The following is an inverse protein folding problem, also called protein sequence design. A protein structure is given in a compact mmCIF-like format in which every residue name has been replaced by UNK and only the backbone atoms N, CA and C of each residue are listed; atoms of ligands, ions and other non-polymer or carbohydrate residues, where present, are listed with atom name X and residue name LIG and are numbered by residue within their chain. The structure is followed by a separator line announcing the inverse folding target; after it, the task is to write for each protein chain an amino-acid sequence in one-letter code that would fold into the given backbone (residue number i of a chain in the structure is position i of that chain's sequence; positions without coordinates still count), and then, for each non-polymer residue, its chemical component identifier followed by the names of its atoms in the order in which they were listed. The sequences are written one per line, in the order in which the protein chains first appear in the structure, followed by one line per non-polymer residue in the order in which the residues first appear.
data_IF_030934633929
#
_entry.id   IF_030934633929
#
_cell.length_a   1.000
_cell.length_b   1.000
_cell.length_c   1.000
_cell.angle_alpha   90.00
_cell.angle_beta   90.00
_cell.angle_gamma   90.00
#
_symmetry.space_group_name_H-M   'P 1'
#
loop_
_entity.id
_entity.type
_entity.pdbx_description
1 polymer ?
#
# COMPACT_ATOMS: atom_id res chain seq x y z
N UNK A 1 -14.30 -1.18 2.97
CA UNK A 1 -12.73 -1.03 2.48
C UNK A 1 -12.10 -1.48 3.81
N UNK A 2 -10.86 -2.10 3.43
CA UNK A 2 -10.12 -2.80 4.73
C UNK A 2 -9.37 -1.78 5.19
N UNK A 3 -9.00 -0.90 4.94
CA UNK A 3 -7.64 0.57 5.15
C UNK A 3 -8.74 1.16 5.44
N UNK A 4 -8.64 1.32 6.99
CA UNK A 4 -9.31 2.35 7.90
C UNK A 4 -8.68 2.86 9.20
N UNK A 5 -8.79 3.91 9.76
CA UNK A 5 -7.71 4.10 10.97
C UNK A 5 -7.57 2.86 11.99
N UNK A 6 -8.71 2.40 12.75
CA UNK A 6 -8.73 1.11 13.66
C UNK A 6 -7.68 0.09 12.98
N UNK A 7 -8.20 0.03 11.91
CA UNK A 7 -7.51 -1.33 11.23
C UNK A 7 -5.64 -0.96 10.91
N UNK A 8 -5.37 0.06 10.77
CA UNK A 8 -4.18 0.75 10.66
C UNK A 8 -3.34 0.54 12.02
N UNK A 9 -4.51 0.95 13.05
CA UNK A 9 -3.71 0.92 14.07
C UNK A 9 -3.37 -0.50 14.97
N UNK A 10 -4.34 -1.47 14.67
CA UNK A 10 -4.30 -2.57 14.81
C UNK A 10 -2.87 -3.44 14.64
N UNK A 11 -2.66 -3.16 12.99
CA UNK A 11 -2.10 -3.30 12.04
C UNK A 11 -0.56 -3.05 12.46
N UNK A 12 -0.48 -1.90 12.93
CA UNK A 12 0.60 -1.16 13.70
C UNK A 12 1.39 -1.88 15.12
N UNK A 13 0.78 -2.43 15.81
CA UNK A 13 1.29 -3.32 17.17
C UNK A 13 1.30 -4.83 16.32
N UNK A 14 1.10 -5.34 15.33
CA UNK A 14 1.47 -6.68 14.84
C UNK A 14 2.66 -6.51 13.96
N UNK A 15 2.67 -5.38 13.42
CA UNK A 15 4.23 -5.38 12.37
C UNK A 15 5.33 -5.13 13.16
N UNK A 16 6.50 -5.97 12.44
CA UNK A 16 7.64 -5.80 13.02
C UNK A 16 8.45 -3.97 12.60
N UNK A 17 9.12 -3.27 13.52
CA UNK A 17 9.75 -2.17 13.20
C UNK A 17 10.40 -2.50 11.75
N UNK A 18 10.68 -1.13 11.19
CA UNK A 18 11.35 -1.38 9.78
C UNK A 18 10.34 -2.26 8.54
N UNK A 19 9.47 -3.09 8.71
CA UNK A 19 8.30 -3.93 7.78
C UNK A 19 7.90 -2.65 6.74
N UNK A 20 7.89 -3.17 5.52
CA UNK A 20 7.72 -2.83 4.33
C UNK A 20 5.94 -3.12 4.53
N UNK A 21 5.01 -2.21 4.22
CA UNK A 21 3.66 -2.69 3.95
C UNK A 21 3.50 -2.69 2.30
N UNK A 22 3.33 -3.40 2.03
CA UNK A 22 2.70 -3.46 0.57
C UNK A 22 1.10 -3.77 0.19
N UNK A 23 0.89 -2.71 -0.55
CA UNK A 23 -0.88 -2.99 -1.56
C UNK A 23 -0.66 -2.71 -2.57
N UNK A 24 -1.89 -3.11 -3.21
CA UNK A 24 -2.08 -3.07 -4.42
C UNK A 24 -3.42 -2.93 -4.69
N UNK A 25 -3.86 -2.26 -5.66
CA UNK A 25 -5.34 -1.98 -5.90
C UNK A 25 -5.95 -1.69 -7.47
N UNK A 26 -6.70 -2.21 -8.19
CA UNK A 26 -7.15 -1.95 -9.42
C UNK A 26 -7.73 -0.79 -9.24
N UNK A 27 -8.41 -0.05 -8.06
CA UNK A 27 -9.31 0.88 -8.17
C UNK A 27 -8.58 2.28 -7.92
N UNK A 28 -8.64 3.31 -8.71
CA UNK A 28 -7.73 4.48 -8.07
C UNK A 28 -8.39 4.92 -7.08
N UNK A 29 -9.74 5.07 -6.92
CA UNK A 29 -10.08 6.31 -5.86
C UNK A 29 -10.48 5.23 -4.61
N UNK A 30 -10.61 4.01 -4.32
CA UNK A 30 -9.77 3.25 -3.16
C UNK A 30 -8.51 3.39 -2.78
N UNK A 31 -7.63 3.41 -3.98
CA UNK A 31 -6.10 3.37 -3.75
C UNK A 31 -5.67 5.28 -2.83
N UNK A 32 -6.46 6.14 -3.15
CA UNK A 32 -6.38 7.49 -3.13
C UNK A 32 -6.51 7.63 -1.83
N UNK A 33 -8.01 7.29 -1.35
CA UNK A 33 -8.64 6.81 0.32
C UNK A 33 -7.30 6.10 1.18
N UNK A 34 -7.11 5.24 0.85
CA UNK A 34 -5.94 3.88 1.26
C UNK A 34 -4.81 4.81 1.58
N UNK A 35 -4.29 5.95 0.63
CA UNK A 35 -2.98 6.39 0.58
C UNK A 35 -3.30 7.98 1.83
N UNK A 36 -4.19 8.47 1.52
CA UNK A 36 -4.45 9.51 2.73
C UNK A 36 -4.67 9.23 3.84
N UNK A 37 -5.55 8.01 4.72
CA UNK A 37 -5.16 7.32 5.52
C UNK A 37 -3.83 6.96 6.10
N UNK A 38 -3.45 6.21 5.37
CA UNK A 38 -1.86 6.11 5.62
C UNK A 38 -0.95 7.02 6.14
N UNK A 39 -1.58 8.40 5.29
CA UNK A 39 -0.38 9.54 5.07
C UNK A 39 -0.49 10.01 6.36
N UNK A 40 -1.94 9.97 7.07
CA UNK A 40 -2.53 10.45 8.46
C UNK A 40 -1.90 9.91 9.53
N UNK A 41 -1.16 8.48 9.33
CA UNK A 41 -0.81 7.69 10.14
C UNK A 41 0.29 7.85 10.64
N UNK A 42 0.85 8.46 12.34
CA UNK A 42 2.63 8.21 12.81
C UNK A 42 3.50 6.97 12.40
N UNK A 43 2.25 5.81 12.19
CA UNK A 43 2.63 4.34 12.33
C UNK A 43 3.85 4.19 10.97
N UNK A 44 3.37 4.79 10.01
CA UNK A 44 4.01 4.77 9.01
C UNK A 44 4.17 5.65 7.84
N UNK A 45 5.68 5.52 7.34
CA UNK A 45 6.38 6.58 6.56
C UNK A 45 6.01 5.53 5.20
N UNK A 46 5.71 7.01 3.71
CA UNK A 46 5.89 6.36 2.50
C UNK A 46 7.32 6.46 1.79
N UNK A 47 7.64 5.63 1.57
CA UNK A 47 8.66 5.35 0.72
C UNK A 47 8.96 6.05 -0.61
N UNK A 48 8.00 6.43 -1.54
CA UNK A 48 7.59 7.32 -2.68
C UNK A 48 7.74 8.62 -1.66
N UNK A 49 7.35 9.50 -3.07
CA UNK A 49 6.98 10.68 -2.86
C UNK A 49 5.11 10.57 -2.46
N UNK A 50 4.79 11.52 -1.66
CA UNK A 50 3.71 11.79 -1.09
C UNK A 50 2.10 11.37 -2.66
N UNK A 51 2.75 11.84 -3.46
CA UNK A 51 1.68 11.43 -4.81
C UNK A 51 2.22 10.41 -5.35
N UNK A 52 3.54 9.71 -5.50
CA UNK A 52 4.11 8.94 -6.44
C UNK A 52 3.37 7.32 -5.64
N UNK A 53 2.51 6.31 -6.89
CA UNK A 53 2.85 5.15 -6.68
C UNK A 53 3.74 4.28 -7.01
N UNK A 54 4.08 3.76 -5.99
CA UNK A 54 4.91 2.16 -5.90
C UNK A 54 5.28 1.99 -6.83
N UNK A 55 6.50 1.39 -7.94
CA UNK A 55 6.69 1.18 -8.96
C UNK A 55 6.26 -0.71 -8.29
N UNK A 56 6.16 -1.36 -9.78
CA UNK A 56 5.47 -2.95 -10.15
C UNK A 56 6.53 -3.37 -9.18
N UNK A 57 6.11 -4.54 -8.29
CA UNK A 57 7.05 -4.60 -7.66
C UNK A 57 7.52 -6.07 -7.74
N UNK A 58 9.03 -6.34 -8.12
CA UNK A 58 9.46 -7.63 -8.12
C UNK A 58 9.33 -8.59 -9.40
N UNK A 59 10.36 -8.66 -10.03
CA UNK A 59 10.13 -9.55 -11.69
C UNK A 59 10.21 -10.97 -11.00
N UNK A 60 8.86 -11.58 -11.39
CA UNK A 60 8.47 -13.04 -11.34
C UNK A 60 7.79 -13.32 -10.27
N UNK A 61 6.75 -12.07 -9.35
CA UNK A 61 5.61 -12.93 -9.45
C UNK A 61 4.39 -11.78 -9.32
N UNK A 62 3.38 -12.53 -9.92
CA UNK A 62 2.20 -12.22 -10.30
C UNK A 62 1.22 -12.69 -10.14
N UNK A 63 0.27 -12.13 -9.46
CA UNK A 63 -0.89 -12.71 -8.82
C UNK A 63 -1.77 -12.98 -9.95
N UNK A 64 -3.06 -13.63 -9.76
CA UNK A 64 -3.96 -13.89 -11.20
C UNK A 64 -4.36 -12.59 -11.52
N UNK A 65 -4.58 -11.70 -10.39
CA UNK A 65 -5.35 -10.42 -11.10
C UNK A 65 -4.13 -9.54 -11.67
N UNK A 66 -3.50 -9.13 -11.23
CA UNK A 66 -2.20 -8.52 -11.79
C UNK A 66 -2.12 -9.03 -12.94
N UNK A 67 -1.62 -10.07 -13.42
CA UNK A 67 -1.73 -10.76 -14.91
C UNK A 67 -3.11 -10.40 -15.35
N UNK A 68 -3.98 -10.30 -15.42
CA UNK A 68 -5.35 -10.00 -16.01
C UNK A 68 -5.10 -8.51 -16.33
N UNK A 69 -4.53 -7.68 -15.10
CA UNK A 69 -4.85 -6.26 -16.08
C UNK A 69 -3.55 -5.79 -16.84
N UNK A 70 -2.66 -6.57 -16.14
CA UNK A 70 -1.66 -6.24 -17.09
C UNK A 70 -1.90 -6.65 -18.75
N UNK A 71 -2.44 -7.93 -19.07
CA UNK A 71 -2.72 -8.28 -20.13
C UNK A 71 -3.64 -7.07 -21.12
N UNK A 72 -4.67 -6.66 -20.06
CA UNK A 72 -5.49 -5.44 -20.36
C UNK A 72 -5.32 -4.29 -20.33
N UNK A 73 -3.91 -3.92 -20.18
CA UNK A 73 -3.26 -2.38 -19.68
C UNK A 73 -4.00 -1.80 -19.16
N UNK A 74 -4.35 -2.19 -18.12
CA UNK A 74 -5.22 -1.62 -16.84
C UNK A 74 -4.31 -1.26 -15.87
N UNK A 75 -3.69 0.11 -15.00
CA UNK A 75 -3.44 0.32 -14.37
C UNK A 75 -3.44 -0.37 -12.87
N UNK A 76 -2.54 -1.10 -12.31
CA UNK A 76 -2.56 -1.01 -10.98
C UNK A 76 -2.23 0.20 -9.83
N UNK A 77 -2.48 0.10 -8.57
CA UNK A 77 -2.27 1.27 -8.12
C UNK A 77 -1.92 0.78 -6.68
N UNK A 78 0.08 1.09 -6.54
CA UNK A 78 0.64 0.90 -5.49
C UNK A 78 1.00 1.37 -4.66
N UNK A 79 0.98 1.08 -3.32
CA UNK A 79 1.38 1.74 -2.39
C UNK A 79 2.28 1.12 -1.47
N UNK A 80 3.86 1.64 -0.82
CA UNK A 80 4.69 1.18 -0.41
C UNK A 80 4.65 1.74 1.16
N UNK A 81 5.01 1.50 2.56
CA UNK A 81 4.70 1.91 3.67
C UNK A 81 5.77 1.30 4.82
N UNK A 82 6.44 2.09 5.12
CA UNK A 82 7.67 1.41 6.15
C UNK A 82 6.88 1.85 7.19
N UNK A 83 7.54 0.78 8.27
CA UNK A 83 6.86 0.57 9.86
C UNK A 83 7.95 1.42 10.33
N UNK A 84 7.72 2.65 10.97
CA UNK A 84 8.18 3.75 11.57
C UNK A 84 8.32 3.80 13.03
N UNK A 85 7.23 3.86 13.55
CA UNK A 85 7.09 4.11 15.12
C UNK A 85 6.32 2.73 16.04
N UNK A 86 6.64 2.40 16.87
CA UNK A 86 6.55 1.49 17.57
C UNK A 86 5.42 1.84 18.74
N UNK A 87 4.14 2.25 18.64
CA UNK A 87 3.60 2.74 19.88
C UNK A 87 2.83 1.37 20.53
#
# INVERSE_FOLDING_TARGET
RVIQPDFISTLSKVMKKDAILHIASDKKDLSEDMREILNSSKAFKTMFSKDDWAPENIPGFFSDIEYYHVRKNNPIYRLQYKKVSSQ
#
